data_IF_050985392151
#
_entry.id   IF_050985392151
#
_cell.length_a   1.000
_cell.length_b   1.000
_cell.length_c   1.000
_cell.angle_alpha   90.00
_cell.angle_beta   90.00
_cell.angle_gamma   90.00
#
_symmetry.space_group_name_H-M   'P 1'
#
loop_
_entity.id
_entity.type
_entity.pdbx_description
1 polymer ?
#
# COMPACT_ATOMS: atom_id res chain seq x y z
N UNK A 1 2.87 -5.02 -1.33
CA UNK A 1 2.30 -4.22 -2.71
C UNK A 1 3.50 -3.96 -3.22
N UNK A 2 3.91 -4.12 -4.45
CA UNK A 2 4.33 -3.86 -5.22
C UNK A 2 5.04 -2.13 -5.81
N UNK A 3 3.76 -1.36 -5.48
CA UNK A 3 3.16 -0.05 -5.34
C UNK A 3 3.25 -0.15 -7.14
N UNK A 4 3.96 1.17 -8.00
CA UNK A 4 4.23 1.90 -8.68
C UNK A 4 4.96 1.01 -9.58
N UNK A 5 5.65 -0.15 -9.11
CA UNK A 5 6.71 -1.05 -9.66
C UNK A 5 7.92 -0.36 -9.91
N UNK A 6 8.50 0.73 -9.25
CA UNK A 6 10.18 1.38 -9.82
C UNK A 6 10.29 2.29 -8.31
N UNK A 7 9.81 2.89 -8.11
CA UNK A 7 9.92 3.93 -6.40
C UNK A 7 10.00 2.78 -5.49
N UNK A 8 8.84 2.57 -5.57
CA UNK A 8 8.47 1.97 -3.98
C UNK A 8 8.61 0.21 -4.28
N UNK A 9 9.21 -0.54 -5.28
CA UNK A 9 9.48 -1.47 -5.50
C UNK A 9 10.71 -1.99 -5.11
N UNK A 10 11.19 -2.78 -4.44
CA UNK A 10 12.58 -2.83 -3.47
C UNK A 10 13.12 -4.44 -4.39
N UNK A 11 12.40 -4.72 -5.10
CA UNK A 11 12.47 -5.78 -6.32
C UNK A 11 12.90 -5.70 -7.92
N UNK A 12 12.97 -4.18 -7.98
CA UNK A 12 13.02 -3.55 -9.44
C UNK A 12 14.35 -3.78 -9.73
N UNK A 13 15.41 -3.48 -8.34
CA UNK A 13 16.86 -3.78 -8.82
C UNK A 13 17.29 -5.18 -9.23
N UNK A 14 16.78 -5.79 -9.07
CA UNK A 14 16.75 -7.61 -9.06
C UNK A 14 16.51 -7.35 -10.62
N UNK A 15 15.18 -6.85 -11.27
CA UNK A 15 14.99 -7.24 -12.55
C UNK A 15 15.34 -6.61 -13.52
N UNK A 16 16.18 -5.46 -13.13
CA UNK A 16 17.18 -4.25 -14.23
C UNK A 16 18.25 -4.45 -13.94
N UNK A 17 19.12 -5.07 -12.64
CA UNK A 17 20.76 -5.20 -12.50
C UNK A 17 20.88 -7.13 -12.55
N UNK A 18 19.70 -7.51 -12.13
CA UNK A 18 20.21 -9.24 -12.11
C UNK A 18 19.36 -10.35 -12.86
N UNK A 19 19.00 -9.46 -14.31
CA UNK A 19 18.41 -10.45 -15.46
C UNK A 19 17.11 -10.84 -14.57
N UNK A 20 16.53 -10.84 -13.48
CA UNK A 20 15.38 -11.83 -12.88
C UNK A 20 13.76 -11.35 -12.88
N UNK A 21 13.46 -12.10 -13.11
CA UNK A 21 12.14 -12.24 -13.02
C UNK A 21 11.19 -12.81 -12.21
N UNK A 22 9.98 -12.31 -11.89
CA UNK A 22 8.95 -12.89 -10.38
C UNK A 22 7.50 -12.36 -11.02
N UNK A 23 6.65 -12.99 -9.72
CA UNK A 23 5.43 -12.17 -9.46
C UNK A 23 5.53 -10.95 -9.07
N UNK A 24 5.02 -9.49 -9.33
CA UNK A 24 4.34 -8.96 -8.64
C UNK A 24 3.35 -8.70 -8.17
N UNK A 25 2.66 -7.76 -7.19
CA UNK A 25 1.24 -7.97 -6.54
C UNK A 25 1.15 -6.89 -5.52
N UNK A 26 -0.02 -6.11 -6.35
CA UNK A 26 -0.36 -4.59 -5.93
C UNK A 26 -1.90 -4.82 -5.77
N UNK A 27 -2.49 -4.74 -4.93
CA UNK A 27 -3.29 -4.47 -4.58
C UNK A 27 -4.42 -3.29 -4.78
N UNK A 28 -4.10 -2.25 -5.35
CA UNK A 28 -3.92 -0.94 -5.17
C UNK A 28 -4.89 -0.57 -6.58
N UNK A 29 -5.81 0.13 -7.00
CA UNK A 29 -6.40 0.07 -8.48
C UNK A 29 -6.00 1.52 -9.14
N UNK A 30 -5.28 2.60 -8.34
CA UNK A 30 -4.23 3.63 -8.99
C UNK A 30 -3.07 3.18 -9.07
N UNK A 31 -2.05 1.85 -8.71
CA UNK A 31 -0.89 1.34 -9.09
C UNK A 31 -0.65 0.44 -9.81
N UNK A 32 -2.01 -0.71 -9.98
CA UNK A 32 -1.61 -1.49 -10.96
C UNK A 32 -1.33 -1.03 -12.30
N UNK A 33 -2.24 0.01 -12.76
CA UNK A 33 -1.68 -0.22 -14.08
C UNK A 33 -0.39 0.55 -14.27
N UNK A 34 0.01 1.13 -13.67
CA UNK A 34 1.28 1.26 -13.95
C UNK A 34 2.42 0.10 -13.74
N UNK A 35 1.95 -0.75 -12.35
CA UNK A 35 2.86 -1.88 -11.96
C UNK A 35 2.91 -2.57 -13.58
N UNK A 36 2.17 -2.66 -15.03
CA UNK A 36 2.16 -3.56 -15.64
C UNK A 36 3.16 -2.83 -16.86
N UNK A 37 3.02 -1.14 -17.18
CA UNK A 37 3.99 -0.58 -17.76
C UNK A 37 5.53 -0.71 -17.38
N UNK A 38 5.61 -0.79 -15.76
CA UNK A 38 7.28 -0.71 -15.38
C UNK A 38 7.78 -1.96 -15.06
N UNK A 39 6.79 -2.84 -14.99
CA UNK A 39 7.28 -4.57 -14.76
C UNK A 39 7.28 -5.43 -15.81
N UNK A 40 7.32 -5.04 -17.48
CA UNK A 40 6.61 -6.04 -18.14
C UNK A 40 7.52 -7.05 -18.51
N UNK A 41 8.56 -7.48 -17.91
CA UNK A 41 9.59 -8.96 -17.65
C UNK A 41 9.12 -9.63 -16.16
N UNK A 42 7.97 -8.92 -15.51
CA UNK A 42 7.26 -9.86 -13.88
C UNK A 42 6.21 -10.47 -14.40
N UNK A 43 5.71 -11.38 -13.77
CA UNK A 43 4.13 -11.29 -13.99
C UNK A 43 3.34 -10.68 -12.95
N UNK A 44 2.28 -9.33 -13.44
CA UNK A 44 1.34 -8.72 -12.43
C UNK A 44 0.56 -9.48 -12.02
N UNK A 45 -0.01 -9.10 -10.89
CA UNK A 45 -1.10 -10.16 -10.10
C UNK A 45 -1.66 -8.50 -8.98
N UNK A 46 -2.98 -8.72 -9.70
CA UNK A 46 -4.15 -7.41 -9.00
C UNK A 46 -4.56 -8.12 -7.65
N UNK A 47 -4.15 -8.57 -7.05
CA UNK A 47 -4.31 -8.56 -5.34
C UNK A 47 -4.10 -8.54 -4.28
N UNK A 48 -4.69 -8.58 -3.14
CA UNK A 48 -3.85 -8.98 -2.11
C UNK A 48 -3.98 -10.60 -0.79
N UNK A 49 -2.91 -10.59 -0.81
CA UNK A 49 -3.07 -11.89 0.65
C UNK A 49 -4.04 -11.57 1.81
N UNK A 50 -4.66 -12.33 1.80
CA UNK A 50 -5.82 -12.68 2.88
C UNK A 50 -6.13 -13.67 3.31
N UNK A 51 -6.60 -13.59 4.50
CA UNK A 51 -6.92 -14.88 4.98
C UNK A 51 -8.34 -15.79 4.46
N UNK A 52 -9.70 -14.98 3.57
CA UNK A 52 -10.16 -15.16 2.95
C UNK A 52 -10.61 -14.88 1.23
N UNK A 53 -10.87 -15.36 0.63
CA UNK A 53 -11.27 -14.90 -1.00
C UNK A 53 -12.26 -14.09 -0.76
N UNK A 54 -12.14 -13.12 -0.91
CA UNK A 54 -13.39 -12.10 -0.76
C UNK A 54 -12.66 -10.92 -1.63
N UNK A 55 -14.09 -10.01 -2.45
CA UNK A 55 -14.31 -9.23 -2.78
C UNK A 55 -13.94 -7.91 -1.82
N UNK A 56 -12.98 -8.16 -1.10
CA UNK A 56 -13.40 -6.19 -0.17
C UNK A 56 -13.04 -5.26 -0.47
N UNK A 57 -14.31 -4.48 -0.63
CA UNK A 57 -13.23 -3.06 -1.19
C UNK A 57 -13.27 -2.05 -0.52
N UNK A 58 -12.36 -2.67 0.77
CA UNK A 58 -11.41 -1.83 1.91
C UNK A 58 -10.26 -1.25 1.27
N UNK A 59 -9.96 -0.07 1.30
CA UNK A 59 -8.72 0.46 0.97
C UNK A 59 -7.72 0.81 2.13
N UNK A 60 -6.41 0.56 2.17
CA UNK A 60 -5.17 0.79 3.20
C UNK A 60 -5.22 2.12 3.45
N UNK A 61 -5.67 2.50 5.21
CA UNK A 61 -5.30 4.12 4.98
C UNK A 61 -4.22 4.51 5.10
N UNK A 62 -4.13 5.75 4.10
CA UNK A 62 -3.05 6.14 4.38
C UNK A 62 -2.44 7.25 5.77
N UNK A 63 -1.47 7.13 5.82
CA UNK A 63 -0.77 7.65 7.46
C UNK A 63 -0.15 8.67 6.97
N UNK A 64 0.19 10.06 7.20
CA UNK A 64 0.62 11.29 7.01
C UNK A 64 1.36 11.34 8.92
N UNK A 65 2.76 12.04 8.34
CA UNK A 65 3.09 12.92 9.49
C UNK A 65 3.64 14.12 9.13
N UNK A 66 3.23 15.15 9.93
CA UNK A 66 3.55 16.47 9.52
C UNK A 66 3.18 17.02 8.04
N UNK A 67 1.94 16.43 7.67
CA UNK A 67 1.60 16.44 6.05
C UNK A 67 2.56 15.91 5.23
N UNK A 68 3.22 14.75 5.67
CA UNK A 68 4.52 13.91 4.89
C UNK A 68 3.42 12.47 5.09
N UNK A 69 3.50 12.17 3.60
CA UNK A 69 3.19 10.54 3.45
C UNK A 69 3.86 9.75 4.11
N UNK A 70 3.66 8.66 4.98
CA UNK A 70 4.89 8.07 6.16
C UNK A 70 4.18 6.37 5.09
N UNK A 71 3.09 6.12 4.45
CA UNK A 71 3.03 4.89 4.15
C UNK A 71 1.47 4.48 4.36
N UNK A 72 1.21 2.73 4.03
CA UNK A 72 0.25 2.82 4.82
C UNK A 72 -0.20 1.78 5.97
N UNK A 73 -1.09 1.76 6.64
CA UNK A 73 -1.48 1.24 8.11
C UNK A 73 -1.98 -0.41 7.33
N UNK A 74 -3.36 -0.43 7.16
CA UNK A 74 -4.55 -1.33 7.16
C UNK A 74 -5.51 -0.92 7.02
N UNK A 75 -7.21 -2.12 7.56
CA UNK A 75 -8.11 -1.54 7.94
C UNK A 75 -8.90 -0.73 8.90
N UNK A 76 -8.93 0.47 9.25
CA UNK A 76 -9.53 0.91 10.94
C UNK A 76 -10.40 -0.11 11.19
N UNK A 77 -11.12 -0.60 10.88
CA UNK A 77 -12.00 -1.29 11.59
C UNK A 77 -12.23 -2.98 11.48
N UNK A 78 -10.34 -3.38 11.72
CA UNK A 78 -9.91 -4.97 11.91
C UNK A 78 -8.60 -4.89 12.98
N UNK A 79 -8.38 -3.06 13.23
CA UNK A 79 -7.17 -3.01 14.69
C UNK A 79 -7.81 -3.55 15.60
N UNK A 80 -7.03 -4.22 16.36
CA UNK A 80 -7.19 -4.17 17.95
C UNK A 80 -7.05 -2.79 18.66
N UNK A 81 -7.40 -2.92 19.75
CA UNK A 81 -7.60 -1.96 20.59
C UNK A 81 -6.36 -1.43 20.81
N UNK A 82 -5.43 -2.31 21.09
CA UNK A 82 -3.84 -2.24 21.52
C UNK A 82 -3.23 -0.87 20.20
N UNK A 83 -3.21 -1.85 18.99
CA UNK A 83 -2.88 -1.52 17.70
C UNK A 83 -3.50 0.16 17.62
N UNK A 84 -4.79 0.65 17.51
CA UNK A 84 -5.24 1.37 17.59
C UNK A 84 -4.74 2.44 18.40
N UNK A 85 -4.30 2.12 19.87
CA UNK A 85 -3.44 2.97 21.20
C UNK A 85 -2.33 3.86 20.43
N UNK A 86 -1.67 2.82 19.97
CA UNK A 86 -0.39 3.14 19.85
C UNK A 86 -0.24 3.79 18.56
N UNK A 87 -1.21 3.40 17.75
CA UNK A 87 -1.17 5.33 16.57
C UNK A 87 -1.74 6.01 17.01
N UNK A 88 -2.57 6.34 18.07
CA UNK A 88 -2.96 7.14 18.68
C UNK A 88 -2.16 8.11 19.33
N UNK A 89 -1.68 7.72 20.31
CA UNK A 89 -0.31 7.42 20.69
C UNK A 89 0.73 8.64 20.19
N UNK A 90 1.28 8.19 18.49
CA UNK A 90 2.15 8.22 17.71
C UNK A 90 1.92 9.82 17.47
N UNK A 91 0.38 9.71 16.46
CA UNK A 91 0.03 10.93 15.62
C UNK A 91 -0.43 12.05 16.59
N UNK A 92 -1.44 11.87 17.88
CA UNK A 92 -1.52 13.11 18.93
C UNK A 92 -0.61 13.61 19.47
N UNK A 93 0.64 13.10 19.55
CA UNK A 93 1.53 13.21 20.55
C UNK A 93 2.38 14.79 20.28
N UNK A 94 1.86 14.79 18.88
CA UNK A 94 2.69 16.23 18.27
C UNK A 94 2.16 17.36 17.15
N UNK A 95 0.53 17.52 17.48
CA UNK A 95 -0.10 18.04 16.34
C UNK A 95 -0.27 17.47 15.15
N UNK A 96 0.32 16.71 14.87
CA UNK A 96 1.03 15.83 13.80
C UNK A 96 -0.50 15.12 12.86
N UNK A 97 -1.11 15.93 11.61
CA UNK A 97 -1.97 15.17 11.15
C UNK A 97 -2.05 13.75 11.11
N UNK A 98 -2.67 12.90 12.10
CA UNK A 98 -2.66 11.33 11.85
C UNK A 98 -3.61 10.66 10.44
N UNK A 99 -4.38 9.63 10.29
CA UNK A 99 -5.10 8.87 9.42
C UNK A 99 -5.99 10.12 9.02
N UNK A 100 -5.54 10.26 7.65
CA UNK A 100 -6.14 11.02 6.43
C UNK A 100 -7.16 9.82 5.64
N UNK A 101 -7.99 9.59 5.51
CA UNK A 101 -9.10 8.66 5.00
C UNK A 101 -9.13 9.11 3.15
N UNK A 102 -8.55 8.09 2.54
CA UNK A 102 -8.92 8.46 0.96
C UNK A 102 -10.02 9.04 0.61
N UNK A 103 -10.36 9.91 -0.10
CA UNK A 103 -11.42 10.13 0.10
C UNK A 103 -11.35 9.42 -1.83
N UNK A 104 -12.59 8.15 -1.79
CA UNK A 104 -12.70 7.51 -3.12
C UNK A 104 -13.25 8.04 -3.68
N UNK A 105 -12.85 8.53 -4.96
CA UNK A 105 -13.06 8.81 -6.03
C UNK A 105 -13.74 8.20 -7.27
N UNK A 106 -15.23 7.67 -6.67
CA UNK A 106 -15.54 6.43 -7.66
C UNK A 106 -15.72 7.46 -8.84
N UNK A 107 -14.88 7.37 -9.83
CA UNK A 107 -15.57 7.47 -11.17
C UNK A 107 -16.73 7.18 -11.87
#
# INVERSE_FOLDING_TARGET
GAGDGVYQSKTYYLEKALCWTGIVVEPTDSEFPRLLTERPRSVAVHSAVCATDSASTGGFQDVTLNGVWTGWSGFTHSFSQSHEAAIQAKTKAGNQEGWKAQKIHVA
#
